data_IF_647347381406
#
_entry.id   IF_647347381406
#
_cell.length_a   1.000
_cell.length_b   1.000
_cell.length_c   1.000
_cell.angle_alpha   90.00
_cell.angle_beta   90.00
_cell.angle_gamma   90.00
#
_symmetry.space_group_name_H-M   'P 1'
#
loop_
_entity.id
_entity.type
_entity.pdbx_description
1 polymer ?
#
# COMPACT_ATOMS: atom_id res chain seq x y z
N UNK A 1 -5.48 0.52 -27.78
CA UNK A 1 -4.66 1.63 -26.89
C UNK A 1 -5.20 0.87 -25.55
N UNK A 2 -4.60 -0.20 -24.91
CA UNK A 2 -4.61 -1.23 -23.88
C UNK A 2 -4.86 -0.26 -22.96
N UNK A 3 -7.03 -0.28 -22.76
CA UNK A 3 -7.17 0.06 -21.16
C UNK A 3 -6.02 -0.92 -20.16
N UNK A 4 -5.33 -0.08 -19.37
CA UNK A 4 -5.05 -0.88 -18.48
C UNK A 4 -5.67 -1.14 -17.23
N UNK A 5 -7.01 -2.37 -17.43
CA UNK A 5 -7.84 -2.43 -16.32
C UNK A 5 -7.35 -2.14 -15.10
N UNK A 6 -8.27 -1.96 -13.84
CA UNK A 6 -7.90 -1.73 -12.51
C UNK A 6 -7.03 -2.88 -11.93
N UNK A 7 -7.28 -3.96 -12.65
CA UNK A 7 -6.86 -5.22 -12.29
C UNK A 7 -5.46 -5.24 -12.23
N UNK A 8 -5.10 -5.20 -13.64
CA UNK A 8 -3.15 -4.68 -14.01
C UNK A 8 -2.26 -4.05 -12.81
N UNK A 9 -3.00 -2.76 -12.33
CA UNK A 9 -2.34 -1.82 -11.94
C UNK A 9 -2.16 -2.50 -10.66
N UNK A 10 -3.23 -2.93 -9.87
CA UNK A 10 -3.68 -3.76 -8.25
C UNK A 10 -2.65 -4.59 -8.24
N UNK A 11 -2.43 -5.73 -9.43
CA UNK A 11 -1.46 -6.64 -9.17
C UNK A 11 -0.05 -6.22 -9.52
N UNK A 12 0.47 -5.08 -10.31
CA UNK A 12 1.50 -4.98 -10.06
C UNK A 12 2.00 -3.79 -9.14
N UNK A 13 0.87 -2.90 -8.23
CA UNK A 13 1.32 -2.83 -6.79
C UNK A 13 1.66 -4.00 -5.88
N UNK A 14 1.05 -4.56 -6.11
CA UNK A 14 1.20 -5.79 -4.91
C UNK A 14 2.62 -6.88 -5.19
N UNK A 15 3.15 -7.09 -6.64
CA UNK A 15 4.04 -7.29 -6.72
C UNK A 15 5.44 -5.93 -6.08
N UNK A 16 4.99 -5.11 -6.05
CA UNK A 16 6.67 -4.29 -5.89
C UNK A 16 6.56 -3.93 -4.44
N UNK A 17 5.30 -4.31 -3.61
CA UNK A 17 5.05 -4.46 -2.33
C UNK A 17 5.45 -5.46 -1.41
N UNK A 18 5.12 -6.51 -1.95
CA UNK A 18 6.03 -8.04 -1.92
C UNK A 18 7.36 -7.58 -2.08
N UNK A 19 7.91 -7.65 -2.69
CA UNK A 19 9.65 -6.69 -3.09
C UNK A 19 9.93 -5.69 -2.04
N UNK A 20 9.74 -4.98 -1.53
CA UNK A 20 9.68 -3.70 -0.63
C UNK A 20 8.94 -4.79 0.40
N UNK A 21 8.35 -5.97 1.10
CA UNK A 21 8.21 -6.26 2.62
C UNK A 21 9.46 -7.54 2.26
N UNK A 22 10.19 -8.30 1.83
CA UNK A 22 11.34 -9.50 1.90
C UNK A 22 12.16 -8.55 1.91
N UNK A 23 12.38 -6.98 1.15
CA UNK A 23 13.79 -5.84 1.41
C UNK A 23 13.72 -5.48 2.96
N UNK A 24 12.43 -5.06 3.38
CA UNK A 24 12.50 -4.46 4.57
C UNK A 24 12.44 -6.11 5.55
N UNK A 25 12.61 -6.69 5.56
CA UNK A 25 12.93 -8.32 6.26
C UNK A 25 14.10 -8.46 6.62
N UNK A 26 14.98 -8.89 5.16
CA UNK A 26 16.09 -9.07 4.70
C UNK A 26 17.13 -7.94 5.87
N UNK A 27 16.42 -6.59 5.56
CA UNK A 27 17.35 -5.52 6.62
C UNK A 27 17.35 -5.67 7.78
N UNK A 28 15.74 -5.89 8.42
CA UNK A 28 16.08 -6.09 9.75
C UNK A 28 16.64 -7.26 10.21
N UNK A 29 16.72 -8.57 9.44
CA UNK A 29 18.00 -9.44 10.35
C UNK A 29 18.95 -9.26 9.47
N UNK A 30 19.61 -8.47 8.70
CA UNK A 30 20.73 -8.44 8.74
C UNK A 30 21.17 -7.11 9.69
N UNK A 31 20.35 -6.22 9.69
CA UNK A 31 20.62 -5.52 10.85
C UNK A 31 19.49 -4.74 12.13
N UNK A 32 19.31 -5.18 12.97
CA UNK A 32 17.75 -5.02 13.77
C UNK A 32 18.09 -3.55 13.80
N UNK A 33 18.74 -2.66 13.96
CA UNK A 33 18.67 -1.21 14.60
C UNK A 33 18.11 -0.65 13.36
N UNK A 34 17.91 -1.27 12.39
CA UNK A 34 17.39 -0.25 10.74
C UNK A 34 15.77 -0.36 10.94
N UNK A 35 15.37 -1.22 12.09
CA UNK A 35 13.57 -1.43 12.25
C UNK A 35 12.88 -0.25 12.29
N UNK A 36 13.78 0.88 13.27
CA UNK A 36 12.99 1.57 13.02
C UNK A 36 13.02 2.83 11.98
N UNK A 37 13.52 3.21 10.87
CA UNK A 37 14.21 3.45 10.07
C UNK A 37 12.81 3.23 8.92
N UNK A 38 12.64 1.50 8.92
CA UNK A 38 12.19 0.84 7.96
C UNK A 38 10.40 0.98 8.40
N UNK A 39 9.97 1.11 9.82
CA UNK A 39 9.46 1.34 9.96
C UNK A 39 8.77 2.67 9.76
N UNK A 40 8.86 3.60 10.02
CA UNK A 40 8.85 4.95 9.56
C UNK A 40 8.87 5.35 7.77
N UNK A 41 9.38 4.45 7.06
CA UNK A 41 8.81 4.56 5.36
C UNK A 41 7.67 3.41 5.31
N UNK A 42 7.54 2.40 5.85
CA UNK A 42 6.16 2.01 5.83
C UNK A 42 4.70 2.89 6.63
N UNK A 43 5.18 3.45 7.65
CA UNK A 43 3.91 4.46 8.12
C UNK A 43 3.91 5.49 7.21
N UNK A 44 4.91 6.37 6.11
CA UNK A 44 4.69 7.36 5.27
C UNK A 44 3.98 7.16 4.10
N UNK A 45 4.28 5.57 3.29
CA UNK A 45 3.76 5.16 2.01
C UNK A 45 2.40 4.95 2.49
N UNK A 46 1.85 3.96 3.79
CA UNK A 46 0.55 4.16 4.37
C UNK A 46 -0.17 5.00 4.51
N UNK A 47 0.42 6.02 5.05
CA UNK A 47 -0.13 7.37 5.55
C UNK A 47 -0.80 8.18 3.80
N UNK A 48 0.46 8.18 2.93
CA UNK A 48 0.53 8.53 1.24
C UNK A 48 -0.64 7.82 0.81
N UNK A 49 -1.17 6.67 0.75
CA UNK A 49 -1.70 5.73 -0.05
C UNK A 49 -3.33 6.18 0.51
N UNK A 50 -3.49 5.65 1.71
CA UNK A 50 -4.73 6.31 2.74
C UNK A 50 -5.57 7.65 2.56
N UNK A 51 -4.40 8.66 2.15
CA UNK A 51 -4.67 10.22 2.06
C UNK A 51 -5.24 9.95 0.40
N UNK A 52 -4.36 9.27 -0.59
CA UNK A 52 -5.29 9.48 -1.75
C UNK A 52 -6.40 8.61 -2.03
N UNK A 53 -6.63 7.44 -0.92
CA UNK A 53 -8.33 7.13 -1.14
C UNK A 53 -9.23 8.32 -0.65
N UNK A 54 -8.56 8.77 0.88
CA UNK A 54 -9.88 9.56 1.30
C UNK A 54 -9.75 11.20 0.23
N UNK A 55 -8.68 11.18 -0.08
CA UNK A 55 -9.06 12.53 -1.50
C UNK A 55 -9.25 12.33 -2.68
N UNK A 56 -9.49 11.35 -3.37
CA UNK A 56 -9.99 11.09 -4.19
C UNK A 56 -12.09 10.87 -4.12
N UNK A 57 -11.83 10.07 -2.85
CA UNK A 57 -13.54 9.70 -2.11
C UNK A 57 -14.29 11.11 -1.83
N UNK A 58 -13.26 12.36 -1.55
CA UNK A 58 -14.03 13.17 -1.65
C UNK A 58 -14.50 14.26 -2.41
N UNK A 59 -13.12 14.18 -3.53
CA UNK A 59 -13.37 14.80 -4.74
C UNK A 59 -14.76 14.25 -5.61
N UNK A 60 -14.91 12.70 -5.67
CA UNK A 60 -15.58 12.15 -6.73
C UNK A 60 -16.85 12.19 -5.34
N UNK A 61 -17.12 12.59 -4.27
CA UNK A 61 -17.99 12.30 -3.35
C UNK A 61 -18.87 10.88 -3.05
N UNK A 62 -17.86 9.73 -3.27
CA UNK A 62 -18.13 8.47 -3.21
C UNK A 62 -16.97 8.03 -1.72
N UNK A 63 -17.68 7.14 -0.76
CA UNK A 63 -17.27 6.43 0.20
C UNK A 63 -16.18 4.74 -0.44
N UNK A 64 -14.97 5.39 -1.03
CA UNK A 64 -14.02 4.11 -1.55
C UNK A 64 -13.73 3.11 -0.35
N UNK A 65 -13.62 3.93 0.70
CA UNK A 65 -13.44 2.46 1.79
C UNK A 65 -14.75 1.85 2.11
N UNK A 66 -15.78 2.42 2.18
CA UNK A 66 -16.98 1.82 1.87
C UNK A 66 -17.49 0.32 0.96
N UNK A 67 -16.43 0.24 -0.15
CA UNK A 67 -16.52 -0.43 -1.31
C UNK A 67 -15.73 -1.64 -0.72
N UNK A 68 -14.84 -1.68 0.32
CA UNK A 68 -14.14 -2.83 1.17
C UNK A 68 -14.51 -3.02 1.89
N UNK A 69 -14.63 -4.37 2.33
CA UNK A 69 -15.44 -4.99 3.31
C UNK A 69 -13.83 -5.71 4.01
N UNK A 70 -13.74 -4.91 4.81
CA UNK A 70 -13.12 -5.17 6.12
C UNK A 70 -13.06 -6.76 6.92
N UNK A 71 -13.80 -6.79 6.76
CA UNK A 71 -13.93 -8.81 7.59
C UNK A 71 -13.86 -9.60 7.09
N UNK A 72 -13.74 -9.25 5.40
CA UNK A 72 -13.58 -9.99 4.27
C UNK A 72 -11.54 -10.47 3.98
N UNK A 73 -11.05 -9.11 4.69
CA UNK A 73 -9.27 -9.28 3.93
C UNK A 73 -9.31 -10.00 5.87
N UNK A 74 -8.78 -11.12 5.65
CA UNK A 74 -7.94 -11.96 6.37
C UNK A 74 -6.31 -11.89 6.26
#
# INVERSE_FOLDING_TARGET
MNEQNIDNHLREALTHLESALNQSVRCVLENDSTKKEIGLKWEQFLGEFMGQIREKGKKSRLNLLGWISFPRIR
#
